data_IF_229129260502
#
_entry.id   IF_229129260502
#
_cell.length_a   1.000
_cell.length_b   1.000
_cell.length_c   1.000
_cell.angle_alpha   90.00
_cell.angle_beta   90.00
_cell.angle_gamma   90.00
#
_symmetry.space_group_name_H-M   'P 1'
#
loop_
_entity.id
_entity.type
_entity.pdbx_description
1 polymer ?
#
# COMPACT_ATOMS: atom_id res chain seq x y z
N UNK A 1 11.64 -14.30 24.16
CA UNK A 1 11.13 -13.51 22.83
C UNK A 1 10.78 -14.29 21.64
N UNK A 2 9.83 -14.78 20.78
CA UNK A 2 9.76 -15.23 19.83
C UNK A 2 10.26 -14.83 18.58
N UNK A 3 11.24 -15.93 17.61
CA UNK A 3 11.49 -15.49 16.81
C UNK A 3 11.29 -16.26 15.67
N UNK A 4 10.74 -15.58 14.51
CA UNK A 4 10.89 -16.31 12.70
C UNK A 4 11.80 -16.61 12.19
N UNK A 5 12.37 -17.73 12.46
CA UNK A 5 13.59 -18.30 11.51
C UNK A 5 13.25 -18.90 10.32
N UNK A 6 13.61 -18.61 9.46
CA UNK A 6 13.93 -19.61 8.26
C UNK A 6 15.37 -20.02 7.71
N UNK A 7 15.76 -21.28 7.81
CA UNK A 7 16.60 -22.27 7.97
C UNK A 7 16.39 -22.68 6.91
N UNK A 8 17.44 -23.23 6.35
CA UNK A 8 17.88 -24.74 5.50
C UNK A 8 17.96 -25.87 5.98
N UNK A 9 16.91 -26.87 5.93
CA UNK A 9 17.12 -28.22 6.47
C UNK A 9 18.09 -28.47 5.47
N UNK A 10 18.29 -29.94 6.31
CA UNK A 10 19.53 -30.89 5.66
C UNK A 10 19.18 -31.24 3.91
N UNK A 11 17.86 -31.08 3.61
CA UNK A 11 17.73 -31.41 2.54
C UNK A 11 17.12 -30.58 1.21
N UNK A 12 17.53 -29.22 2.03
CA UNK A 12 18.14 -27.86 1.17
C UNK A 12 16.78 -27.27 0.77
N UNK A 13 16.11 -27.81 1.73
CA UNK A 13 14.52 -27.54 1.36
C UNK A 13 14.65 -26.07 2.45
N UNK A 14 13.82 -24.71 2.21
CA UNK A 14 14.15 -23.63 3.42
C UNK A 14 12.85 -23.85 4.01
N UNK A 15 12.78 -23.80 5.42
CA UNK A 15 11.47 -24.14 6.35
C UNK A 15 11.60 -22.74 7.15
N UNK A 16 10.40 -22.39 7.65
CA UNK A 16 10.22 -21.18 8.22
C UNK A 16 9.64 -21.84 10.19
N UNK A 17 10.50 -21.74 10.58
CA UNK A 17 10.31 -22.36 12.20
C UNK A 17 10.10 -21.14 13.29
N UNK A 18 9.18 -21.09 13.89
CA UNK A 18 9.06 -19.95 15.33
C UNK A 18 9.43 -20.64 16.45
N UNK A 19 11.11 -20.29 17.02
CA UNK A 19 11.50 -20.64 18.15
C UNK A 19 11.62 -19.48 19.85
N UNK A 20 11.32 -20.08 20.61
CA UNK A 20 11.48 -19.04 21.62
C UNK A 20 12.79 -18.92 22.25
N UNK A 21 13.82 -18.08 22.17
CA UNK A 21 14.58 -17.52 22.76
C UNK A 21 14.90 -16.28 23.46
N UNK A 22 15.97 -16.08 24.03
CA UNK A 22 16.13 -14.88 25.04
C UNK A 22 16.55 -14.07 24.07
N UNK A 23 17.52 -14.46 23.48
CA UNK A 23 18.69 -13.91 22.29
C UNK A 23 18.48 -14.18 20.55
N UNK A 24 19.01 -13.40 19.63
CA UNK A 24 19.36 -13.78 18.62
C UNK A 24 20.62 -14.55 18.34
N UNK A 25 21.29 -14.33 19.04
CA UNK A 25 22.72 -15.61 19.04
C UNK A 25 21.66 -16.72 19.82
N UNK A 26 21.35 -16.66 20.87
CA UNK A 26 20.58 -18.12 21.07
C UNK A 26 19.36 -18.87 20.30
N UNK A 27 19.06 -18.26 19.83
CA UNK A 27 17.80 -18.25 18.26
C UNK A 27 19.13 -19.78 17.34
N UNK A 28 19.98 -18.83 17.03
CA UNK A 28 21.34 -19.29 16.54
C UNK A 28 21.65 -20.68 16.86
N UNK A 29 21.93 -20.58 17.91
CA UNK A 29 22.49 -21.83 18.54
C UNK A 29 21.21 -22.99 18.77
N UNK A 30 20.36 -22.75 19.26
CA UNK A 30 18.89 -23.75 18.78
C UNK A 30 18.78 -24.42 17.58
N UNK A 31 19.00 -23.60 16.35
CA UNK A 31 19.04 -23.84 15.40
C UNK A 31 19.97 -24.87 15.14
N UNK A 32 21.55 -24.54 15.24
CA UNK A 32 22.52 -25.59 14.51
C UNK A 32 22.29 -26.81 15.94
N UNK A 33 22.01 -27.02 16.97
CA UNK A 33 21.98 -28.05 17.64
C UNK A 33 20.44 -29.13 17.02
N UNK A 34 19.70 -28.30 16.34
CA UNK A 34 18.28 -28.68 15.60
C UNK A 34 19.20 -29.05 13.86
N UNK A 35 20.22 -29.11 13.23
CA UNK A 35 21.40 -29.36 12.61
C UNK A 35 20.31 -28.46 11.65
N UNK A 36 20.17 -27.38 11.59
CA UNK A 36 19.50 -26.19 10.77
C UNK A 36 20.58 -25.10 10.51
N UNK A 37 20.69 -24.36 9.32
CA UNK A 37 21.57 -23.97 8.80
C UNK A 37 20.75 -22.24 9.19
N UNK A 38 20.53 -21.44 9.41
CA UNK A 38 20.05 -19.90 10.15
C UNK A 38 20.14 -19.27 8.55
N UNK A 39 19.27 -18.99 7.78
CA UNK A 39 19.44 -17.81 6.98
C UNK A 39 18.87 -16.47 6.85
N UNK A 40 18.01 -16.37 8.18
CA UNK A 40 17.77 -15.20 8.29
C UNK A 40 16.62 -15.49 9.72
N UNK A 41 17.47 -14.66 10.93
CA UNK A 41 16.85 -14.69 11.95
C UNK A 41 15.94 -13.18 12.61
N UNK A 42 14.65 -13.36 12.07
CA UNK A 42 13.87 -12.25 12.66
C UNK A 42 12.95 -12.33 13.89
N UNK A 43 13.29 -11.47 14.89
CA UNK A 43 12.77 -11.77 16.14
C UNK A 43 10.81 -11.20 15.69
N UNK A 44 9.89 -12.12 15.98
CA UNK A 44 8.62 -11.85 16.11
C UNK A 44 8.42 -10.91 16.56
N UNK A 45 8.30 -9.74 16.34
CA UNK A 45 7.60 -8.82 16.87
C UNK A 45 6.25 -9.26 17.88
N UNK A 46 6.61 -9.08 19.45
CA UNK A 46 5.54 -9.38 19.96
C UNK A 46 3.75 -8.32 19.40
N UNK A 47 3.50 -9.42 18.98
CA UNK A 47 1.61 -8.95 19.17
C UNK A 47 1.33 -9.23 20.85
N UNK A 48 1.55 -8.30 21.26
CA UNK A 48 0.82 -8.14 22.50
C UNK A 48 -0.15 -7.09 22.73
N UNK A 49 -1.07 -7.91 22.84
CA UNK A 49 -2.66 -7.75 23.64
C UNK A 49 -2.83 -6.10 23.99
N UNK A 50 -4.21 -5.34 23.37
CA UNK A 50 -4.10 -4.46 24.88
C UNK A 50 -2.95 -2.99 24.71
N UNK A 51 -3.51 -2.09 23.41
CA UNK A 51 -3.25 -0.75 23.86
C UNK A 51 -4.53 -0.07 22.70
N UNK A 52 -5.53 0.13 22.76
CA UNK A 52 -6.29 1.22 21.67
C UNK A 52 -5.36 2.63 21.63
N UNK A 53 -4.31 2.42 20.73
CA UNK A 53 -3.59 3.40 19.87
C UNK A 53 -4.21 3.43 18.34
N UNK A 54 -4.82 4.37 18.27
CA UNK A 54 -5.21 4.87 17.16
C UNK A 54 -4.04 4.85 16.12
N UNK A 55 -4.00 4.12 14.78
CA UNK A 55 -2.62 3.65 14.11
C UNK A 55 -2.37 5.03 13.89
N UNK A 56 -1.05 5.19 14.29
CA UNK A 56 -0.81 6.83 14.51
C UNK A 56 -0.68 7.40 12.76
N UNK A 57 -0.92 8.72 12.90
CA UNK A 57 -0.78 9.74 11.80
C UNK A 57 0.59 9.59 11.08
N UNK A 58 0.70 9.33 10.27
CA UNK A 58 1.58 8.98 9.31
C UNK A 58 3.15 9.73 9.40
N UNK A 59 3.94 8.43 9.78
CA UNK A 59 5.44 8.56 9.31
C UNK A 59 5.17 9.33 7.83
N UNK A 60 5.97 10.53 7.57
CA UNK A 60 5.41 11.04 6.23
C UNK A 60 6.42 10.17 6.00
N UNK A 61 5.57 9.65 4.58
CA UNK A 61 6.72 8.27 3.48
C UNK A 61 7.12 9.29 2.68
N UNK A 62 8.36 8.85 1.82
CA UNK A 62 9.22 9.45 1.65
C UNK A 62 8.66 9.89 0.07
N UNK A 63 8.66 11.24 -0.14
CA UNK A 63 7.98 11.64 -1.75
C UNK A 63 9.36 11.62 -2.43
N UNK A 64 8.62 10.74 -3.57
CA UNK A 64 10.06 10.51 -4.34
C UNK A 64 9.75 12.24 -5.51
N UNK A 65 8.73 12.55 -5.33
CA UNK A 65 8.05 13.17 -6.20
C UNK A 65 8.94 14.72 -6.12
N UNK A 66 9.20 15.08 -4.83
CA UNK A 66 9.39 16.32 -3.79
C UNK A 66 11.12 16.39 -4.26
N UNK A 67 11.57 14.94 -3.73
CA UNK A 67 13.17 14.37 -3.98
C UNK A 67 13.28 14.21 -5.32
N UNK A 68 13.20 14.17 -6.17
CA UNK A 68 13.15 14.30 -7.62
C UNK A 68 13.15 15.73 -8.20
N UNK A 69 12.26 16.67 -7.69
CA UNK A 69 12.23 18.00 -8.30
C UNK A 69 13.38 18.94 -7.35
N UNK A 70 13.66 18.19 -6.34
CA UNK A 70 14.82 19.36 -5.51
C UNK A 70 15.91 19.11 -6.01
N UNK A 71 16.67 17.73 -6.64
CA UNK A 71 17.50 17.14 -7.08
C UNK A 71 17.65 17.42 -8.33
N UNK A 72 16.21 17.88 -9.20
CA UNK A 72 16.38 18.08 -10.61
C UNK A 72 16.84 19.78 -10.47
N UNK A 73 16.44 20.65 -9.59
CA UNK A 73 16.74 22.17 -9.08
C UNK A 73 18.01 22.41 -8.87
N UNK A 74 18.73 21.03 -8.04
CA UNK A 74 20.38 21.95 -8.06
C UNK A 74 20.93 21.29 -9.27
N UNK A 75 20.62 20.21 -9.66
CA UNK A 75 21.46 19.92 -10.77
C UNK A 75 21.59 20.95 -11.59
N UNK A 76 20.31 21.34 -12.26
CA UNK A 76 20.35 22.70 -13.34
C UNK A 76 20.97 23.82 -12.73
N UNK A 77 21.00 24.25 -11.24
CA UNK A 77 21.72 25.04 -11.03
C UNK A 77 23.54 24.77 -10.95
N UNK A 78 23.55 23.41 -11.50
CA UNK A 78 25.06 23.14 -11.77
C UNK A 78 25.97 22.74 -10.55
N UNK A 79 25.07 22.04 -9.97
CA UNK A 79 25.93 20.99 -8.58
C UNK A 79 26.13 20.02 -8.90
N UNK A 80 27.27 19.11 -8.47
CA UNK A 80 27.94 17.64 -8.94
C UNK A 80 26.65 16.69 -7.96
N UNK A 81 26.42 15.88 -8.58
CA UNK A 81 25.32 15.11 -7.91
C UNK A 81 25.81 14.60 -5.87
N UNK A 82 27.04 14.64 -6.14
CA UNK A 82 27.40 14.47 -4.48
C UNK A 82 27.21 15.68 -3.86
N UNK A 83 27.31 16.68 -4.82
CA UNK A 83 27.26 18.18 -3.89
C UNK A 83 25.19 18.31 -3.16
N UNK A 84 24.83 17.72 -4.41
CA UNK A 84 23.22 17.98 -4.85
C UNK A 84 22.47 16.90 -3.60
N UNK A 85 23.02 15.87 -3.19
CA UNK A 85 22.78 15.40 -2.26
C UNK A 85 23.18 15.52 -0.91
N UNK A 86 24.51 15.83 -0.77
CA UNK A 86 24.57 16.59 0.31
C UNK A 86 23.79 17.68 1.24
N UNK A 87 23.91 18.85 0.07
CA UNK A 87 22.77 19.61 -0.04
C UNK A 87 21.57 19.60 0.89
N UNK A 88 20.99 18.43 0.08
CA UNK A 88 19.66 17.83 0.26
C UNK A 88 19.74 17.38 2.30
N UNK A 89 20.68 16.62 2.00
CA UNK A 89 20.99 15.81 3.57
C UNK A 89 21.21 16.47 4.34
N UNK A 90 21.64 17.93 4.17
CA UNK A 90 22.02 19.16 5.47
C UNK A 90 20.68 19.75 5.94
N UNK A 91 19.68 19.87 4.60
CA UNK A 91 18.34 20.43 4.90
C UNK A 91 17.32 19.30 5.63
N UNK A 92 17.42 18.42 5.45
CA UNK A 92 16.48 17.47 5.80
C UNK A 92 15.62 17.16 7.28
N UNK A 93 14.98 16.98 7.79
CA UNK A 93 14.54 17.27 8.93
C UNK A 93 13.58 15.81 9.23
N UNK A 94 13.56 15.41 8.57
CA UNK A 94 12.35 13.63 8.56
C UNK A 94 13.49 12.65 8.90
N UNK A 95 13.41 11.98 9.74
CA UNK A 95 14.49 10.92 10.18
C UNK A 95 14.07 10.07 9.09
N UNK A 96 13.04 9.37 8.32
CA UNK A 96 13.28 8.78 7.15
C UNK A 96 14.00 8.94 6.30
N UNK A 97 13.49 10.29 5.76
CA UNK A 97 14.03 10.94 4.39
C UNK A 97 15.61 10.84 4.54
N UNK A 98 15.85 10.97 6.06
CA UNK A 98 17.95 11.39 6.35
C UNK A 98 18.01 10.24 6.49
N UNK A 99 18.11 9.08 6.54
CA UNK A 99 18.27 7.48 6.36
C UNK A 99 18.41 6.84 5.19
N UNK A 100 17.68 7.88 3.90
CA UNK A 100 17.91 7.26 2.80
C UNK A 100 18.66 8.14 1.96
N UNK A 101 18.70 9.39 2.37
CA UNK A 101 19.67 10.26 1.82
C UNK A 101 21.73 10.10 2.34
N UNK A 102 21.32 9.52 3.70
CA UNK A 102 22.68 9.38 4.11
C UNK A 102 23.55 7.88 3.15
N UNK A 103 22.43 6.83 3.38
CA UNK A 103 22.76 5.56 2.70
C UNK A 103 23.50 6.20 1.09
N UNK A 104 22.83 6.87 0.58
CA UNK A 104 22.88 7.29 -0.95
C UNK A 104 24.49 8.23 -1.13
N UNK A 105 24.79 9.09 -0.23
CA UNK A 105 25.46 9.62 -0.21
C UNK A 105 26.79 8.86 0.57
N UNK A 106 26.70 8.13 1.17
CA UNK A 106 27.73 7.13 1.66
C UNK A 106 27.70 6.43 0.12
N UNK A 107 27.28 5.53 -1.01
CA UNK A 107 27.73 4.93 -1.78
C UNK A 107 27.96 5.55 -2.56
N UNK A 108 27.90 6.65 -2.83
CA UNK A 108 27.99 7.73 -3.88
C UNK A 108 29.64 8.25 -3.94
N UNK A 109 30.08 8.38 -2.55
CA UNK A 109 31.55 8.91 -1.97
C UNK A 109 32.17 7.28 -2.25
N UNK A 110 31.62 6.68 -2.36
CA UNK A 110 32.01 4.47 -2.19
C UNK A 110 32.89 4.69 -4.03
N UNK A 111 32.15 5.79 -4.68
CA UNK A 111 31.97 5.49 -6.45
C UNK A 111 30.87 4.74 -7.12
N UNK A 112 30.16 4.57 -6.63
CA UNK A 112 29.06 3.42 -7.01
C UNK A 112 28.41 4.74 -8.00
N UNK A 113 28.08 4.00 -9.30
CA UNK A 113 27.46 4.70 -10.21
C UNK A 113 25.34 5.12 -8.90
N UNK A 114 24.97 6.06 -9.30
CA UNK A 114 23.96 6.25 -8.44
C UNK A 114 22.69 5.76 -8.82
N UNK A 115 22.85 4.99 -9.90
CA UNK A 115 21.96 4.22 -10.45
C UNK A 115 22.06 2.48 -9.57
N UNK A 116 23.26 2.30 -9.40
CA UNK A 116 23.30 1.25 -8.19
C UNK A 116 23.39 1.40 -6.85
N UNK A 117 23.49 2.91 -6.64
CA UNK A 117 22.91 3.46 -5.53
C UNK A 117 21.63 3.60 -5.15
N UNK A 118 20.56 3.89 -5.97
CA UNK A 118 19.32 3.58 -5.78
C UNK A 118 18.78 2.56 -5.97
N UNK A 119 19.14 1.55 -6.80
CA UNK A 119 18.64 0.18 -6.74
C UNK A 119 18.85 -0.60 -5.59
N UNK A 120 19.87 -0.35 -4.27
CA UNK A 120 20.15 -1.14 -3.23
C UNK A 120 18.92 -0.34 -1.97
N UNK A 121 18.00 0.19 -2.61
CA UNK A 121 16.93 0.57 -1.65
C UNK A 121 15.13 0.35 -2.12
N UNK A 122 15.04 -0.58 -3.16
CA UNK A 122 14.05 -0.89 -3.64
C UNK A 122 12.56 -0.36 -2.51
N UNK A 123 12.25 -0.69 -1.33
CA UNK A 123 11.15 0.05 -0.76
C UNK A 123 10.89 1.32 -1.09
N UNK A 124 11.56 2.54 -1.39
CA UNK A 124 11.57 3.92 -1.80
C UNK A 124 12.01 4.45 -3.01
N UNK A 125 12.64 3.55 -4.04
CA UNK A 125 12.75 3.54 -5.54
C UNK A 125 12.69 2.71 -6.39
N UNK A 126 11.20 2.81 -6.96
CA UNK A 126 10.54 1.76 -8.10
C UNK A 126 11.90 1.38 -9.04
N UNK A 127 11.76 0.30 -9.44
CA UNK A 127 12.58 -0.26 -10.34
C UNK A 127 12.29 0.61 -11.87
N UNK A 128 11.20 1.04 -12.25
CA UNK A 128 10.97 2.39 -13.02
C UNK A 128 12.41 3.39 -13.41
N UNK A 129 11.89 3.86 -12.03
CA UNK A 129 12.92 5.10 -11.44
C UNK A 129 14.25 4.71 -11.71
N UNK A 130 14.45 3.63 -11.39
CA UNK A 130 16.22 3.05 -11.49
C UNK A 130 16.74 3.21 -12.31
N UNK A 131 15.52 2.61 -13.77
CA UNK A 131 16.01 2.61 -15.25
C UNK A 131 16.17 3.44 -16.12
N UNK A 132 15.37 5.00 -15.71
CA UNK A 132 15.12 5.92 -15.96
C UNK A 132 16.59 6.53 -15.72
N UNK A 133 16.84 6.31 -14.40
CA UNK A 133 18.47 7.24 -13.79
C UNK A 133 19.47 6.51 -14.55
N UNK A 134 19.71 5.29 -14.67
CA UNK A 134 20.35 3.96 -15.07
C UNK A 134 20.82 4.46 -16.80
N UNK A 135 19.70 4.99 -17.50
CA UNK A 135 20.08 5.40 -19.02
C UNK A 135 20.05 7.08 -18.96
N UNK A 136 19.96 7.78 -18.04
CA UNK A 136 20.62 9.17 -18.03
C UNK A 136 21.97 9.19 -17.76
N UNK A 137 22.27 8.31 -16.92
CA UNK A 137 23.72 8.13 -16.41
C UNK A 137 24.94 8.18 -17.59
N UNK A 138 24.42 7.10 -18.48
CA UNK A 138 24.94 6.54 -19.56
C UNK A 138 25.21 7.93 -20.59
N UNK A 139 24.21 8.84 -21.03
CA UNK A 139 23.95 10.13 -21.67
C UNK A 139 24.26 11.42 -20.93
N UNK A 140 24.64 11.19 -19.63
CA UNK A 140 24.65 12.44 -18.62
C UNK A 140 23.61 13.89 -18.85
N UNK A 141 22.71 13.33 -19.21
CA UNK A 141 21.12 13.93 -19.08
C UNK A 141 20.46 13.78 -18.06
N UNK A 142 20.61 13.74 -16.86
CA UNK A 142 19.80 13.51 -15.98
C UNK A 142 19.05 14.25 -15.11
N UNK A 143 19.29 15.38 -15.63
CA UNK A 143 18.27 16.54 -15.44
C UNK A 143 17.20 16.48 -16.33
N UNK A 144 17.27 16.23 -18.03
CA UNK A 144 16.21 15.92 -18.85
C UNK A 144 15.28 14.78 -18.27
N UNK A 145 15.64 13.52 -17.62
CA UNK A 145 15.32 12.36 -17.60
C UNK A 145 14.45 12.83 -16.26
N UNK A 146 14.73 13.18 -15.17
CA UNK A 146 13.99 13.97 -13.94
C UNK A 146 13.22 15.02 -14.32
N UNK A 147 13.05 15.61 -15.29
CA UNK A 147 11.96 16.36 -15.76
C UNK A 147 10.61 15.26 -16.43
N UNK A 148 11.11 14.66 -17.05
CA UNK A 148 10.01 13.49 -18.20
C UNK A 148 9.45 12.52 -16.77
N UNK A 149 9.96 11.78 -15.62
CA UNK A 149 9.51 11.50 -14.23
C UNK A 149 8.63 12.49 -13.66
N UNK A 150 9.15 13.64 -13.42
CA UNK A 150 8.07 14.42 -12.65
C UNK A 150 6.92 15.05 -13.36
N UNK A 151 6.95 15.03 -14.51
CA UNK A 151 5.95 15.40 -15.16
C UNK A 151 4.80 14.10 -15.71
N UNK A 152 6.09 12.93 -15.80
CA UNK A 152 5.11 11.27 -15.75
C UNK A 152 4.19 11.46 -14.08
N UNK A 153 4.73 11.39 -13.20
CA UNK A 153 3.92 11.31 -11.68
C UNK A 153 2.93 12.25 -11.74
N UNK A 154 3.48 13.87 -11.84
CA UNK A 154 2.13 14.87 -11.95
C UNK A 154 1.45 13.96 -12.24
N UNK A 155 1.25 13.71 -13.96
CA UNK A 155 -0.21 13.19 -15.03
C UNK A 155 -0.73 11.80 -14.10
N UNK A 156 -0.02 11.32 -13.57
CA UNK A 156 -0.64 10.07 -12.75
C UNK A 156 -1.03 10.68 -11.44
N UNK A 157 -0.58 11.37 -10.66
CA UNK A 157 -1.73 12.41 -9.46
C UNK A 157 -2.39 12.69 -9.34
N UNK A 158 -2.97 13.55 -10.88
CA UNK A 158 -3.77 14.09 -11.71
C UNK A 158 -5.03 13.02 -11.69
N UNK A 159 -4.28 11.89 -12.56
CA UNK A 159 -5.77 11.15 -12.81
C UNK A 159 -6.43 10.13 -11.65
N UNK A 160 -4.97 9.96 -10.45
CA UNK A 160 -5.21 9.68 -9.27
C UNK A 160 -6.49 10.35 -8.10
N UNK A 161 -6.38 11.88 -8.27
CA UNK A 161 -7.03 12.51 -7.39
C UNK A 161 -8.60 12.39 -8.29
N UNK A 162 -8.56 12.29 -10.17
CA UNK A 162 -9.84 12.45 -10.64
C UNK A 162 -10.59 11.42 -10.59
N UNK A 163 -9.95 10.26 -10.16
CA UNK A 163 -10.71 8.86 -9.66
C UNK A 163 -11.48 8.75 -8.43
N UNK A 164 -10.10 9.20 -7.36
CA UNK A 164 -10.90 9.62 -5.84
C UNK A 164 -11.71 10.75 -5.95
N UNK A 165 -11.92 11.60 -6.69
CA UNK A 165 -13.07 12.55 -6.72
C UNK A 165 -14.19 12.16 -7.51
N UNK A 166 -14.20 11.28 -8.46
CA UNK A 166 -15.52 10.43 -9.05
C UNK A 166 -16.04 9.83 -7.82
N UNK A 167 -14.95 8.96 -6.74
CA UNK A 167 -15.50 7.96 -6.38
C UNK A 167 -16.43 8.07 -5.01
N UNK A 168 -16.03 9.50 -4.40
CA UNK A 168 -16.67 10.59 -3.38
C UNK A 168 -18.26 10.46 -3.17
N UNK A 169 -18.64 11.18 -4.77
CA UNK A 169 -20.02 11.05 -4.48
C UNK A 169 -21.00 9.76 -4.32
N UNK A 170 -20.69 8.56 -4.81
CA UNK A 170 -21.39 7.09 -4.45
C UNK A 170 -21.05 6.89 -3.58
N UNK A 171 -19.83 6.80 -2.70
CA UNK A 171 -19.10 6.33 -1.31
C UNK A 171 -20.64 7.61 -0.50
N UNK A 172 -20.73 8.64 -0.62
CA UNK A 172 -21.32 9.19 0.86
C UNK A 172 -23.10 8.99 0.51
N UNK A 173 -23.47 8.68 -1.05
CA UNK A 173 -24.54 8.06 -1.14
C UNK A 173 -24.69 7.14 -0.42
N UNK A 174 -24.09 5.89 -0.60
CA UNK A 174 -24.62 4.62 -0.18
C UNK A 174 -23.86 4.60 1.87
N UNK A 175 -22.56 5.33 2.02
CA UNK A 175 -23.04 5.48 3.44
C UNK A 175 -24.31 5.88 3.97
N UNK A 176 -24.85 7.26 3.45
CA UNK A 176 -26.24 7.69 3.89
C UNK A 176 -27.30 6.84 4.02
N UNK A 177 -27.58 6.31 2.80
CA UNK A 177 -28.45 5.37 2.44
C UNK A 177 -28.19 4.34 3.33
N UNK A 178 -27.08 3.52 3.49
CA UNK A 178 -27.01 2.53 4.56
C UNK A 178 -27.45 3.08 5.81
N UNK A 179 -27.16 4.23 6.43
CA UNK A 179 -27.05 4.72 7.43
C UNK A 179 -28.36 5.01 7.99
N UNK A 180 -29.21 5.62 7.11
CA UNK A 180 -31.00 5.91 7.04
C UNK A 180 -31.58 4.33 7.22
N UNK A 181 -31.15 3.55 6.27
CA UNK A 181 -32.15 1.70 6.05
C UNK A 181 -31.37 1.38 7.56
N UNK A 182 -30.54 1.67 8.13
CA UNK A 182 -29.83 0.92 9.52
C UNK A 182 -30.87 1.37 10.58
N UNK A 183 -30.88 2.87 10.20
CA UNK A 183 -32.07 3.66 11.58
C UNK A 183 -33.24 3.43 11.50
N UNK A 184 -34.02 3.18 10.21
CA UNK A 184 -35.25 2.82 10.30
C UNK A 184 -35.48 1.05 10.45
N UNK A 185 -34.32 0.56 10.04
CA UNK A 185 -34.68 -1.33 10.75
C UNK A 185 -34.25 -1.50 11.98
N UNK A 186 -33.72 -0.50 12.82
CA UNK A 186 -33.34 -0.42 14.06
C UNK A 186 -34.41 0.27 15.13
N UNK A 187 -34.84 1.52 14.83
CA UNK A 187 -35.53 2.28 15.37
C UNK A 187 -37.38 2.45 15.15
N UNK A 188 -37.87 2.68 13.58
CA UNK A 188 -38.66 3.28 13.47
C UNK A 188 -39.45 1.29 13.30
N UNK A 189 -38.92 0.36 12.76
CA UNK A 189 -39.27 -0.79 12.41
C UNK A 189 -39.74 -1.20 13.63
N UNK A 190 -39.15 -1.63 14.34
CA UNK A 190 -39.60 -2.45 15.75
C UNK A 190 -40.67 -1.44 16.58
N UNK A 191 -40.79 -0.06 16.54
CA UNK A 191 -41.97 0.75 16.69
C UNK A 191 -43.43 -0.05 15.90
N UNK A 192 -43.59 -0.30 14.95
CA UNK A 192 -44.47 -0.42 14.22
C UNK A 192 -44.70 -1.78 14.88
N UNK A 193 -43.79 -2.35 14.68
CA UNK A 193 -44.14 -4.25 15.17
C UNK A 193 -44.92 -3.80 16.39
N UNK A 194 -44.40 -3.27 17.49
CA UNK A 194 -45.35 -2.97 18.80
C UNK A 194 -46.66 -3.23 18.67
N UNK A 195 -46.85 -2.37 17.53
CA UNK A 195 -48.40 -1.37 17.53
C UNK A 195 -49.58 -2.62 16.92
N UNK A 196 -48.70 -3.47 15.66
CA UNK A 196 -49.19 -4.42 15.47
C UNK A 196 -49.65 -6.06 16.07
N UNK A 197 -48.86 -6.16 17.02
CA UNK A 197 -48.84 -7.41 17.60
C UNK A 197 -50.18 -7.12 18.71
N UNK A 198 -50.95 -5.78 18.89
CA UNK A 198 -52.42 -5.75 19.50
C UNK A 198 -53.28 -6.16 19.00
N UNK A 199 -53.27 -6.23 17.43
CA UNK A 199 -54.58 -6.57 16.60
C UNK A 199 -55.11 -7.57 16.54
N UNK A 200 -54.66 -8.59 16.96
CA UNK A 200 -55.34 -9.84 17.02
C UNK A 200 -55.18 -10.83 15.84
N UNK A 201 -55.02 -10.79 14.41
CA UNK A 201 -54.82 -11.36 13.29
C UNK A 201 -53.23 -11.99 13.33
N UNK A 202 -53.71 -12.99 11.99
CA UNK A 202 -52.59 -13.50 11.62
C UNK A 202 -51.91 -12.80 10.48
N UNK A 203 -50.84 -12.25 10.95
CA UNK A 203 -49.71 -11.62 10.11
C UNK A 203 -49.14 -12.05 8.88
N UNK A 204 -49.26 -11.76 7.41
CA UNK A 204 -48.75 -11.79 6.53
C UNK A 204 -47.11 -12.43 6.95
N UNK A 205 -46.40 -13.32 5.95
CA UNK A 205 -44.98 -13.89 6.59
C UNK A 205 -43.89 -12.75 6.47
N UNK A 206 -43.90 -11.50 5.35
CA UNK A 206 -43.48 -10.40 5.43
C UNK A 206 -43.72 -9.88 6.73
N UNK A 207 -44.47 -9.65 6.92
CA UNK A 207 -44.65 -8.87 8.54
C UNK A 207 -44.46 -9.68 9.43
N UNK A 208 -44.21 -11.32 9.28
CA UNK A 208 -43.73 -11.98 10.77
C UNK A 208 -42.94 -11.58 10.86
N UNK A 209 -41.43 -11.43 9.69
CA UNK A 209 -40.21 -11.47 9.34
C UNK A 209 -39.66 -10.05 9.82
N UNK A 210 -40.82 -9.16 10.05
CA UNK A 210 -40.53 -7.69 10.08
C UNK A 210 -40.70 -7.77 11.99
N UNK A 211 -41.66 -8.36 12.57
CA UNK A 211 -42.32 -8.60 13.49
C UNK A 211 -40.64 -9.20 14.47
N UNK A 212 -40.32 -10.25 13.93
CA UNK A 212 -39.17 -11.28 14.47
C UNK A 212 -37.69 -10.15 14.74
N UNK A 213 -37.65 -9.58 13.84
CA UNK A 213 -36.70 -8.65 13.18
C UNK A 213 -36.65 -7.69 14.85
N UNK A 214 -37.56 -6.97 14.80
CA UNK A 214 -38.32 -5.87 15.91
C UNK A 214 -38.06 -6.83 17.30
N UNK A 215 -38.59 -7.75 17.64
CA UNK A 215 -38.44 -8.86 18.42
C UNK A 215 -37.36 -8.39 18.70
N UNK A 216 -35.88 -9.46 17.82
CA UNK A 216 -34.42 -9.45 18.10
C UNK A 216 -33.62 -8.13 18.15
N UNK A 217 -34.43 -6.98 17.89
CA UNK A 217 -33.40 -5.72 18.49
C UNK A 217 -33.70 -5.33 19.21
N UNK A 218 -35.14 -5.30 19.98
CA UNK A 218 -36.19 -4.89 21.26
C UNK A 218 -35.28 -5.86 22.74
N UNK A 219 -34.76 -7.33 22.03
CA UNK A 219 -34.94 -7.88 23.50
C UNK A 219 -33.20 -7.84 23.63
N UNK A 220 -32.70 -7.94 22.28
CA UNK A 220 -30.96 -7.88 22.39
C UNK A 220 -30.24 -6.41 21.60
N UNK A 221 -30.85 -5.22 22.07
CA UNK A 221 -30.47 -3.70 21.77
C UNK A 221 -28.81 -4.18 21.91
N UNK A 222 -28.18 -4.56 23.29
CA UNK A 222 -26.76 -4.32 23.29
C UNK A 222 -26.20 -5.11 21.96
N UNK A 223 -26.55 -6.35 21.91
CA UNK A 223 -26.02 -7.09 20.73
C UNK A 223 -26.04 -6.99 19.71
N UNK A 224 -27.31 -5.83 18.66
CA UNK A 224 -27.76 -5.47 18.01
C UNK A 224 -26.91 -4.43 17.82
N UNK A 225 -26.79 -3.13 18.28
CA UNK A 225 -26.02 -2.25 18.18
C UNK A 225 -23.77 -2.59 18.36
N UNK A 226 -23.78 -3.42 19.42
CA UNK A 226 -22.42 -3.95 19.08
C UNK A 226 -21.94 -4.64 18.27
N UNK A 227 -23.19 -5.59 17.40
CA UNK A 227 -23.17 -6.52 16.46
C UNK A 227 -23.16 -4.92 15.05
N UNK A 228 -23.84 -4.10 14.76
CA UNK A 228 -24.04 -3.15 13.96
C UNK A 228 -22.05 -2.55 13.87
N UNK A 229 -21.86 -1.76 15.14
CA UNK A 229 -20.70 -1.47 15.19
C UNK A 229 -19.32 -2.18 14.99
N UNK A 230 -19.93 -3.57 15.20
CA UNK A 230 -18.50 -4.51 14.70
C UNK A 230 -18.57 -4.40 13.46
N UNK A 231 -20.20 -4.67 12.54
CA UNK A 231 -19.91 -4.92 11.70
C UNK A 231 -19.43 -3.53 10.49
N UNK A 232 -19.93 -2.50 10.93
CA UNK A 232 -19.04 -1.71 10.86
C UNK A 232 -17.54 -1.12 10.64
N UNK A 233 -17.32 -1.58 11.78
CA UNK A 233 -15.47 -1.45 12.04
C UNK A 233 -15.15 -2.50 11.51
N UNK A 234 -15.53 -3.98 10.90
CA UNK A 234 -15.11 -5.02 10.50
C UNK A 234 -15.27 -4.56 8.93
N UNK A 235 -16.46 -4.05 8.53
CA UNK A 235 -15.87 -3.54 6.92
C UNK A 235 -15.57 -2.44 6.77
N UNK A 236 -15.49 -1.42 8.00
CA UNK A 236 -13.96 -0.28 7.56
C UNK A 236 -12.62 -0.81 7.40
N UNK A 237 -12.13 -2.01 8.19
CA UNK A 237 -11.29 -3.28 8.69
C UNK A 237 -11.15 -3.45 7.13
N UNK A 238 -11.96 -4.41 7.26
CA UNK A 238 -11.93 -5.50 5.38
C UNK A 238 -11.83 -4.45 4.34
N UNK A 239 -12.56 -3.35 4.23
CA UNK A 239 -12.21 -1.93 3.11
C UNK A 239 -10.84 -1.89 3.05
N UNK A 240 -10.63 -1.54 4.17
CA UNK A 240 -8.86 -1.22 4.54
C UNK A 240 -8.01 -2.20 3.94
N UNK A 241 -7.99 -3.46 4.70
CA UNK A 241 -7.07 -4.41 3.97
C UNK A 241 -7.40 -4.90 2.66
N UNK A 242 -8.45 -4.47 2.15
CA UNK A 242 -8.64 -4.76 0.52
C UNK A 242 -7.86 -3.93 0.07
N UNK A 243 -8.39 -2.74 0.12
CA UNK A 243 -7.74 -1.47 -0.27
C UNK A 243 -6.28 -1.49 0.18
N UNK A 244 -5.19 -2.13 0.48
CA UNK A 244 -4.64 -2.44 0.92
C UNK A 244 -4.04 -3.61 0.12
N UNK A 245 -4.61 -4.65 -0.06
CA UNK A 245 -3.90 -5.93 -0.66
C UNK A 245 -3.95 -5.67 -1.81
N UNK A 246 -4.33 -5.14 -2.42
CA UNK A 246 -4.31 -4.72 -4.42
C UNK A 246 -5.76 -5.99 -5.02
N UNK A 247 -5.91 -6.59 -4.26
CA UNK A 247 -7.30 -7.78 -4.69
C UNK A 247 -8.14 -6.89 -5.06
N UNK A 248 -8.58 -5.55 -5.17
CA UNK A 248 -9.42 -4.74 -5.87
C UNK A 248 -9.26 -4.38 -6.86
N UNK A 249 -8.11 -4.14 -7.62
CA UNK A 249 -7.36 -4.34 -8.78
C UNK A 249 -7.80 -5.24 -9.59
N UNK A 250 -7.94 -6.55 -9.25
CA UNK A 250 -8.05 -7.86 -9.95
C UNK A 250 -9.74 -8.01 -10.04
N UNK A 251 -10.61 -7.19 -8.93
CA UNK A 251 -11.72 -7.71 -9.23
C UNK A 251 -12.59 -6.54 -9.95
N UNK A 252 -12.16 -5.27 -9.90
CA UNK A 252 -12.28 -4.45 -10.71
C UNK A 252 -12.12 -4.95 -12.34
N UNK A 253 -11.08 -5.05 -12.83
CA UNK A 253 -10.75 -5.71 -13.77
C UNK A 253 -12.21 -6.78 -14.53
N UNK A 254 -12.80 -7.62 -13.45
CA UNK A 254 -13.71 -8.37 -14.20
C UNK A 254 -14.77 -7.62 -14.24
N UNK A 255 -14.97 -6.52 -13.84
CA UNK A 255 -16.28 -5.79 -13.86
C UNK A 255 -16.60 -5.14 -15.67
N UNK A 256 -17.63 -5.77 -16.25
CA UNK A 256 -17.63 -5.06 -17.19
C UNK A 256 -18.00 -3.88 -17.14
N UNK A 257 -17.42 -3.34 -18.15
CA UNK A 257 -17.06 -1.86 -18.53
C UNK A 257 -15.97 -1.19 -17.92
N UNK A 258 -15.71 -1.71 -17.02
CA UNK A 258 -14.40 -1.30 -16.41
C UNK A 258 -13.29 -1.87 -16.61
N UNK A 259 -13.17 -3.34 -17.29
CA UNK A 259 -11.93 -4.04 -17.38
C UNK A 259 -11.77 -3.49 -18.28
N UNK A 260 -12.77 -3.18 -19.40
CA UNK A 260 -11.81 -2.17 -20.67
C UNK A 260 -10.98 -0.71 -20.32
N UNK A 261 -11.62 -0.04 -19.17
CA UNK A 261 -10.77 1.35 -19.10
C UNK A 261 -9.56 0.94 -18.38
N UNK A 262 -9.55 0.33 -17.46
CA UNK A 262 -8.35 -0.14 -16.88
C UNK A 262 -7.04 -0.96 -18.14
N UNK A 263 -7.65 -1.30 -19.10
CA UNK A 263 -6.70 -2.16 -20.10
C UNK A 263 -6.24 -0.65 -20.95
N UNK A 264 -7.13 0.00 -21.16
CA UNK A 264 -6.58 1.45 -21.78
C UNK A 264 -5.38 2.08 -20.95
N UNK A 265 -5.66 2.18 -19.63
CA UNK A 265 -4.85 2.86 -18.67
C UNK A 265 -3.30 2.33 -18.80
N UNK A 266 -3.76 0.70 -18.30
CA UNK A 266 -2.37 -0.13 -17.99
C UNK A 266 -1.85 -0.01 -19.66
N UNK A 267 -2.57 0.09 -20.75
CA UNK A 267 -1.32 0.16 -22.21
C UNK A 267 -1.32 1.52 -22.34
N UNK A 268 -1.63 2.68 -22.12
CA UNK A 268 -1.04 4.19 -21.61
C UNK A 268 0.19 4.17 -20.93
N UNK A 269 0.23 3.29 -19.80
CA UNK A 269 0.88 3.18 -18.61
C UNK A 269 2.17 3.08 -19.42
N UNK A 270 2.10 1.79 -20.25
CA UNK A 270 3.13 0.76 -20.89
C UNK A 270 4.11 1.79 -22.16
N UNK A 271 3.14 2.44 -22.99
CA UNK A 271 3.33 3.44 -23.64
C UNK A 271 4.21 4.27 -23.73
N UNK A 272 3.70 5.24 -22.36
CA UNK A 272 4.60 6.28 -21.86
C UNK A 272 5.56 5.94 -21.33
N UNK A 273 5.62 4.80 -20.50
CA UNK A 273 6.99 4.30 -20.13
C UNK A 273 7.74 4.02 -20.78
N UNK A 274 7.49 3.07 -21.93
CA UNK A 274 8.67 2.56 -23.23
C UNK A 274 9.08 4.27 -23.68
N UNK A 275 8.39 4.80 -23.87
CA UNK A 275 8.06 6.18 -24.69
C UNK A 275 9.45 6.94 -23.98
N UNK A 276 9.57 7.01 -23.02
CA UNK A 276 10.36 8.02 -21.67
C UNK A 276 11.47 7.01 -21.97
N UNK A 277 11.70 5.87 -21.78
CA UNK A 277 13.02 4.91 -21.90
C UNK A 277 13.57 5.47 -23.00
N UNK A 278 12.94 4.94 -24.28
CA UNK A 278 13.03 5.08 -25.91
C UNK A 278 13.96 6.55 -26.25
N UNK A 279 13.21 7.91 -25.87
CA UNK A 279 13.42 8.91 -25.93
C UNK A 279 14.81 9.35 -24.60
N UNK A 280 15.41 8.30 -23.55
CA UNK A 280 16.20 8.38 -23.06
C UNK A 280 17.41 7.43 -23.49
N UNK A 281 17.23 7.08 -24.86
CA UNK A 281 18.32 6.66 -24.94
C UNK A 281 18.64 4.87 -25.27
N UNK A 282 17.52 4.74 -24.79
CA UNK A 282 17.41 3.16 -23.99
C UNK A 282 17.11 2.19 -25.16
N UNK A 283 17.76 1.13 -25.95
CA UNK A 283 17.59 0.61 -26.78
C UNK A 283 15.95 -0.66 -26.56
N UNK A 284 15.03 -0.39 -27.53
CA UNK A 284 13.82 -1.37 -27.43
C UNK A 284 14.08 -2.72 -26.74
N UNK A 285 14.75 -3.58 -26.97
CA UNK A 285 14.77 -4.72 -26.11
C UNK A 285 15.20 -4.73 -24.48
N UNK A 286 15.88 -3.41 -24.49
CA UNK A 286 16.43 -3.12 -22.61
C UNK A 286 15.05 -2.58 -21.87
N UNK A 287 14.64 -1.82 -23.29
CA UNK A 287 13.36 -0.98 -22.65
C UNK A 287 11.91 -1.76 -22.31
N UNK A 288 12.14 -2.79 -23.02
CA UNK A 288 10.79 -4.08 -23.11
C UNK A 288 11.43 -4.88 -22.00
N UNK A 289 12.11 -5.22 -21.39
CA UNK A 289 12.86 -6.09 -20.09
C UNK A 289 12.52 -5.38 -19.38
N UNK A 290 12.62 -4.05 -18.80
CA UNK A 290 12.45 -2.73 -17.46
C UNK A 290 11.29 -2.76 -17.52
N UNK A 291 10.13 -2.34 -18.88
CA UNK A 291 9.04 -2.29 -18.58
C UNK A 291 8.37 -3.42 -18.22
N UNK A 292 8.85 -4.65 -18.48
CA UNK A 292 7.79 -5.79 -18.49
C UNK A 292 7.93 -6.34 -17.38
N UNK A 293 9.17 -5.90 -16.71
CA UNK A 293 9.44 -6.17 -15.08
C UNK A 293 8.37 -5.15 -14.01
N UNK A 294 7.89 -3.95 -14.68
CA UNK A 294 7.48 -3.06 -14.16
C UNK A 294 6.22 -3.11 -13.94
N UNK A 295 5.66 -3.69 -15.20
CA UNK A 295 3.96 -3.57 -15.95
C UNK A 295 3.77 -5.40 -15.06
N UNK A 296 3.22 -5.70 -13.95
CA UNK A 296 2.77 -6.59 -13.97
C UNK A 296 1.42 -6.85 -14.08
N UNK A 297 0.36 -8.26 -14.75
CA UNK A 297 -1.02 -7.95 -15.08
C UNK A 297 -1.32 -8.32 -14.04
#
# INVERSE_FOLDING_TARGET
MRFEVRALSADNLIETHSIDAADAGEAGRLLQQRRLQPLSIKAASRAGAGSGRLPGRGRRAFSLLLFSAEVLALLEAGLSLVETFEALLEKETAPTSRAVLERLVAHLREGLRFSAALALQPEVFPPLYVGIVRAAEGTSDLPQALTRYIDYQTRLDAVRSKVLSAAIYPAILLAVGAGVTVFLMAYVVPRFAGVYQGSGRSLPWLSQLLLDWGALVSEHSDVVFGGLLLLTLAAALWLRHFLRSGLWIVFLTRLPGIGERIRVIELSRLYLTTGMLLEGGIPILTALDIVGNAVSP
#
